data_IF_905168617394
#
_entry.id   IF_905168617394
#
_cell.length_a   1.000
_cell.length_b   1.000
_cell.length_c   1.000
_cell.angle_alpha   90.00
_cell.angle_beta   90.00
_cell.angle_gamma   90.00
#
_symmetry.space_group_name_H-M   'P 1'
#
loop_
_entity.id
_entity.type
_entity.pdbx_description
1 polymer ?
#
# COMPACT_ATOMS: atom_id res chain seq x y z
N UNK A 1 13.94 -16.99 -36.10
CA UNK A 1 13.17 -17.10 -35.06
C UNK A 1 13.86 -16.99 -33.51
N UNK A 2 14.22 -15.81 -33.47
CA UNK A 2 15.05 -14.93 -31.95
C UNK A 2 14.06 -15.47 -30.76
N UNK A 3 14.67 -16.57 -29.96
CA UNK A 3 14.42 -17.26 -28.94
C UNK A 3 15.02 -15.12 -28.19
N UNK A 4 13.71 -14.71 -27.69
CA UNK A 4 13.63 -14.04 -26.92
C UNK A 4 13.74 -14.57 -25.42
N UNK A 5 14.04 -15.56 -24.72
CA UNK A 5 14.04 -16.18 -23.51
C UNK A 5 13.69 -15.11 -22.87
N UNK A 6 12.50 -15.43 -22.61
CA UNK A 6 11.72 -14.79 -21.12
C UNK A 6 12.49 -15.08 -20.04
N UNK A 7 12.96 -13.88 -19.74
CA UNK A 7 13.48 -13.84 -18.38
C UNK A 7 13.11 -14.06 -17.25
N UNK A 8 13.42 -15.57 -16.46
CA UNK A 8 12.49 -16.24 -15.47
C UNK A 8 13.05 -15.01 -13.88
N UNK A 9 12.28 -14.92 -13.37
CA UNK A 9 11.99 -13.89 -11.97
C UNK A 9 12.88 -14.93 -10.85
N UNK A 10 13.99 -13.71 -10.54
CA UNK A 10 14.35 -14.20 -8.98
C UNK A 10 13.85 -14.59 -7.93
N UNK A 11 14.14 -15.36 -7.17
CA UNK A 11 13.85 -14.86 -5.54
C UNK A 11 13.21 -13.43 -5.31
N UNK A 12 14.39 -12.78 -4.97
CA UNK A 12 14.44 -11.44 -4.82
C UNK A 12 13.85 -10.41 -5.60
N UNK A 13 13.69 -10.84 -7.14
CA UNK A 13 12.74 -10.15 -8.05
C UNK A 13 11.64 -10.18 -7.97
N UNK A 14 10.58 -11.52 -7.35
CA UNK A 14 9.75 -11.88 -6.81
C UNK A 14 9.24 -11.05 -5.21
N UNK A 15 10.32 -10.99 -4.89
CA UNK A 15 10.14 -10.01 -2.99
C UNK A 15 9.76 -9.07 -3.35
N UNK A 16 10.76 -8.10 -4.22
CA UNK A 16 10.03 -6.53 -4.85
C UNK A 16 9.34 -6.70 -5.24
N UNK A 17 8.41 -7.71 -6.10
CA UNK A 17 7.46 -7.54 -6.73
C UNK A 17 6.39 -7.35 -5.68
N UNK A 18 6.31 -8.45 -5.07
CA UNK A 18 5.35 -8.44 -3.74
C UNK A 18 5.36 -6.93 -3.03
N UNK A 19 6.50 -6.52 -2.76
CA UNK A 19 6.44 -5.21 -1.75
C UNK A 19 5.67 -3.91 -2.82
N UNK A 20 6.40 -3.89 -4.04
CA UNK A 20 6.25 -3.22 -4.73
C UNK A 20 4.64 -2.77 -5.60
N UNK A 21 4.16 -4.10 -5.30
CA UNK A 21 2.08 -4.40 -5.55
C UNK A 21 1.99 -3.56 -4.35
N UNK A 22 1.98 -3.92 -3.18
CA UNK A 22 1.16 -3.94 -1.86
C UNK A 22 1.84 -1.94 -1.84
N UNK A 23 2.81 -1.64 -2.14
CA UNK A 23 3.43 -0.44 -1.20
C UNK A 23 2.94 0.37 -2.77
N UNK A 24 1.49 0.90 -2.77
CA UNK A 24 1.02 1.91 -3.85
C UNK A 24 0.63 3.14 -3.20
N UNK A 25 -0.05 4.31 -3.37
CA UNK A 25 -0.52 5.55 -2.90
C UNK A 25 -0.89 5.27 -1.04
N UNK A 26 -1.28 4.35 -1.20
CA UNK A 26 -2.01 4.08 0.32
C UNK A 26 -0.86 4.45 1.47
N UNK A 27 0.50 3.77 1.67
CA UNK A 27 1.45 3.99 1.90
C UNK A 27 0.93 5.47 2.34
N UNK A 28 1.47 6.39 1.33
CA UNK A 28 1.41 7.75 2.06
C UNK A 28 0.57 8.48 2.59
N UNK A 29 -0.75 7.56 2.51
CA UNK A 29 -1.60 7.93 3.20
C UNK A 29 -2.30 7.31 4.51
N UNK A 30 -1.69 6.52 4.95
CA UNK A 30 -1.96 5.09 5.89
C UNK A 30 -2.23 6.11 7.02
N UNK A 31 -1.19 7.30 7.67
CA UNK A 31 -1.19 7.64 9.09
C UNK A 31 -2.50 8.45 9.59
N UNK A 32 -2.85 8.87 8.55
CA UNK A 32 -4.01 10.01 8.25
C UNK A 32 -5.25 8.65 8.54
N UNK A 33 -5.60 7.85 7.81
CA UNK A 33 -6.04 6.61 7.51
C UNK A 33 -6.49 5.53 8.40
N UNK A 34 -5.63 5.22 9.36
CA UNK A 34 -5.85 4.87 10.62
C UNK A 34 -5.62 5.66 11.84
N UNK A 35 -4.67 6.48 11.97
CA UNK A 35 -4.65 7.57 13.46
C UNK A 35 -5.17 8.82 13.51
N UNK A 36 -6.30 8.91 12.66
CA UNK A 36 -7.34 9.82 12.16
C UNK A 36 -8.69 9.38 13.26
N UNK A 37 -8.15 7.55 12.96
CA UNK A 37 -9.60 7.42 13.89
C UNK A 37 -9.41 6.61 14.83
N UNK A 38 -8.00 6.00 15.32
CA UNK A 38 -7.65 5.20 16.22
C UNK A 38 -6.67 5.88 17.01
N UNK A 39 -6.36 5.05 18.37
CA UNK A 39 -5.57 5.37 18.92
C UNK A 39 -4.08 4.53 19.26
N UNK A 40 -3.29 4.96 19.51
CA UNK A 40 -1.82 3.97 19.49
C UNK A 40 -2.34 2.23 19.87
N UNK A 41 -2.81 2.31 20.91
CA UNK A 41 -3.12 0.99 21.48
C UNK A 41 -4.22 0.17 20.15
N UNK A 42 -5.68 1.19 19.75
CA UNK A 42 -6.56 0.30 18.76
C UNK A 42 -5.80 0.15 17.38
N UNK A 43 -4.62 0.86 17.47
CA UNK A 43 -3.61 0.73 16.35
C UNK A 43 -2.91 -0.51 16.06
N UNK A 44 -2.78 -0.85 17.10
CA UNK A 44 -1.73 -1.96 17.61
C UNK A 44 -2.59 -3.10 17.46
N UNK A 45 -3.61 -3.32 18.14
CA UNK A 45 -4.32 -4.23 17.95
C UNK A 45 -4.75 -4.53 16.77
N UNK A 46 -5.12 -3.90 16.19
CA UNK A 46 -5.63 -3.82 14.52
C UNK A 46 -4.59 -4.42 13.76
N UNK A 47 -3.29 -3.71 13.97
CA UNK A 47 -2.51 -4.58 13.53
C UNK A 47 -1.80 -5.75 13.63
N UNK A 48 -2.15 -6.29 14.82
CA UNK A 48 -2.15 -7.86 15.23
C UNK A 48 -2.73 -9.00 14.78
N UNK A 49 -4.60 -8.37 14.57
CA UNK A 49 -5.49 -8.81 14.43
C UNK A 49 -4.63 -9.19 12.77
N UNK A 50 -4.53 -8.06 12.35
CA UNK A 50 -4.83 -8.38 10.65
C UNK A 50 -3.13 -8.81 10.39
N UNK A 51 -1.97 -8.69 11.16
CA UNK A 51 -0.84 -10.03 10.90
C UNK A 51 -1.00 -11.35 10.81
N UNK A 52 -2.03 -11.55 11.67
CA UNK A 52 -2.58 -13.18 11.54
C UNK A 52 -3.31 -13.48 10.64
N UNK A 53 -4.00 -12.67 10.37
CA UNK A 53 -5.10 -12.74 8.99
C UNK A 53 -3.85 -12.89 7.91
N UNK A 54 -3.11 -12.15 7.36
CA UNK A 54 -2.61 -11.64 6.08
C UNK A 54 -1.14 -12.63 6.61
N UNK A 55 -0.78 -12.98 7.28
CA UNK A 55 0.55 -14.12 7.87
C UNK A 55 -0.50 -15.77 6.93
N UNK A 56 -1.45 -15.73 7.82
CA UNK A 56 -2.36 -17.27 7.18
C UNK A 56 -2.73 -17.82 5.62
N UNK A 57 -3.24 -15.51 5.04
CA UNK A 57 -3.38 -16.01 3.74
C UNK A 57 -2.27 -16.28 2.89
N UNK A 58 -1.06 -15.07 3.04
CA UNK A 58 0.15 -15.41 3.03
C UNK A 58 0.60 -16.88 2.67
N UNK A 59 0.48 -17.75 3.70
CA UNK A 59 1.05 -19.34 4.16
C UNK A 59 -0.36 -20.05 3.19
N UNK A 60 -1.24 -19.32 2.64
CA UNK A 60 -2.27 -20.45 1.98
C UNK A 60 -1.70 -20.50 0.43
N UNK A 61 -1.41 -18.84 -0.17
CA UNK A 61 -1.05 -18.80 -1.21
C UNK A 61 0.27 -19.54 -1.60
N UNK A 62 1.56 -20.21 -0.07
CA UNK A 62 2.47 -20.19 -0.63
C UNK A 62 2.44 -21.94 -0.30
N UNK A 63 1.31 -22.52 0.19
CA UNK A 63 0.92 -23.98 0.09
C UNK A 63 0.22 -24.55 -1.06
N UNK A 64 -1.02 -23.26 -1.38
CA UNK A 64 -1.41 -23.66 -2.78
C UNK A 64 -0.29 -23.84 -4.08
N UNK A 65 0.43 -22.56 -3.71
CA UNK A 65 1.79 -22.65 -5.33
C UNK A 65 2.56 -23.74 -4.98
N UNK A 66 2.75 -24.41 -4.10
CA UNK A 66 3.73 -25.73 -4.12
C UNK A 66 2.76 -27.29 -4.45
N UNK A 67 1.62 -27.13 -4.16
CA UNK A 67 0.72 -28.09 -4.18
C UNK A 67 0.06 -28.67 -5.48
N UNK A 68 -0.10 -27.11 -5.87
CA UNK A 68 -1.01 -26.96 -7.18
C UNK A 68 -0.12 -26.37 -8.10
N UNK A 69 1.12 -26.60 -8.67
CA UNK A 69 2.22 -25.97 -9.34
C UNK A 69 1.91 -25.82 -10.98
N UNK A 70 0.23 -26.60 -11.01
CA UNK A 70 -0.21 -26.74 -12.56
C UNK A 70 -0.88 -25.94 -12.49
N UNK A 71 -1.30 -25.08 -11.97
CA UNK A 71 -1.92 -23.61 -11.91
C UNK A 71 -1.25 -22.34 -12.11
N UNK A 72 -1.41 -21.42 -13.08
CA UNK A 72 -0.98 -20.62 -13.25
C UNK A 72 -1.98 -19.57 -13.22
N UNK A 73 -1.77 -18.35 -13.00
CA UNK A 73 -2.50 -17.28 -13.31
C UNK A 73 -3.22 -16.85 -11.95
N UNK A 74 -2.58 -17.57 -10.78
CA UNK A 74 -2.83 -16.88 -9.65
C UNK A 74 -4.21 -16.89 -8.82
N UNK A 75 -4.70 -16.36 -8.21
CA UNK A 75 -5.89 -16.57 -7.40
C UNK A 75 -7.40 -17.04 -8.33
N UNK A 76 -8.09 -16.72 -8.85
CA UNK A 76 -8.89 -17.20 -9.96
C UNK A 76 -8.74 -18.53 -10.29
N UNK A 77 -7.21 -18.76 -10.61
CA UNK A 77 -7.44 -20.61 -11.28
C UNK A 77 -7.53 -20.98 -9.70
N UNK A 78 -6.85 -20.59 -8.65
CA UNK A 78 -7.42 -21.50 -7.46
C UNK A 78 -9.02 -21.73 -7.46
N UNK A 79 -9.29 -20.38 -7.35
CA UNK A 79 -10.52 -20.24 -7.03
C UNK A 79 -11.69 -21.25 -8.24
N UNK A 80 -11.26 -21.74 -9.00
CA UNK A 80 -12.08 -22.03 -10.31
C UNK A 80 -11.68 -23.58 -9.88
N UNK A 81 -10.17 -23.73 -9.92
CA UNK A 81 -9.98 -25.43 -9.62
C UNK A 81 -10.58 -26.04 -8.40
N UNK A 82 -10.78 -25.02 -6.76
CA UNK A 82 -11.43 -25.56 -5.85
C UNK A 82 -12.98 -25.41 -5.91
N UNK A 83 -13.92 -24.04 -6.60
CA UNK A 83 -15.19 -24.14 -6.45
C UNK A 83 -16.07 -24.42 -7.82
N UNK A 84 -15.39 -24.34 -8.64
CA UNK A 84 -16.03 -24.29 -10.08
C UNK A 84 -15.91 -22.69 -11.20
N UNK A 85 -16.75 -23.55 -12.00
CA UNK A 85 -16.21 -21.89 -12.99
C UNK A 85 -16.89 -20.63 -12.30
N UNK A 86 -18.18 -20.51 -11.74
CA UNK A 86 -18.54 -19.06 -11.31
C UNK A 86 -17.86 -18.57 -10.51
N UNK A 87 -17.38 -19.13 -9.55
CA UNK A 87 -16.57 -18.55 -8.33
C UNK A 87 -15.01 -18.18 -8.90
N UNK A 88 -14.75 -18.76 -9.78
CA UNK A 88 -13.49 -18.44 -10.84
C UNK A 88 -13.70 -17.44 -11.35
N UNK A 89 -14.82 -16.95 -11.76
CA UNK A 89 -15.25 -15.74 -12.66
C UNK A 89 -15.52 -14.88 -11.75
N UNK A 90 -16.70 -15.03 -10.50
CA UNK A 90 -16.75 -14.09 -9.89
C UNK A 90 -14.97 -13.93 -8.77
N UNK A 91 -13.82 -14.48 -8.76
CA UNK A 91 -12.92 -13.90 -8.28
C UNK A 91 -12.34 -12.95 -8.97
N UNK A 92 -12.09 -13.59 -10.72
CA UNK A 92 -11.60 -12.79 -11.58
C UNK A 92 -12.62 -11.06 -11.61
N UNK A 93 -13.45 -11.27 -12.05
CA UNK A 93 -13.98 -9.76 -11.78
C UNK A 93 -14.08 -9.33 -10.65
N UNK A 94 -13.79 -9.57 -9.78
CA UNK A 94 -13.91 -8.67 -8.13
C UNK A 94 -12.41 -8.05 -8.22
N UNK A 95 -11.50 -9.03 -8.61
CA UNK A 95 -10.28 -8.63 -8.47
C UNK A 95 -10.02 -7.45 -9.75
N UNK A 96 -10.76 -7.53 -10.78
CA UNK A 96 -10.50 -6.56 -11.67
C UNK A 96 -11.10 -5.16 -11.59
N UNK A 97 -12.18 -5.30 -10.90
CA UNK A 97 -13.51 -4.08 -10.72
C UNK A 97 -12.51 -3.44 -9.42
N UNK A 98 -11.86 -4.23 -8.48
CA UNK A 98 -10.95 -3.39 -7.13
C UNK A 98 -9.59 -3.12 -8.17
N UNK A 99 -8.91 -3.36 -8.85
CA UNK A 99 -8.04 -2.53 -9.51
C UNK A 99 -8.56 -1.47 -10.28
N UNK A 100 -9.64 -1.49 -11.15
CA UNK A 100 -10.62 -0.26 -11.82
C UNK A 100 -10.45 0.45 -10.97
N UNK A 101 -10.62 0.42 -9.37
CA UNK A 101 -11.67 1.41 -8.79
C UNK A 101 -10.22 1.73 -7.39
N UNK A 102 -9.56 1.05 -7.53
CA UNK A 102 -7.90 1.55 -7.17
C UNK A 102 -7.47 2.58 -8.28
N UNK A 103 -6.99 2.29 -9.22
CA UNK A 103 -6.58 3.46 -10.40
C UNK A 103 -7.43 4.63 -10.37
N UNK A 104 -8.72 4.79 -9.65
CA UNK A 104 -9.31 6.21 -9.36
C UNK A 104 -8.55 6.65 -8.05
N UNK A 105 -8.38 5.99 -7.52
CA UNK A 105 -7.69 6.24 -6.26
C UNK A 105 -6.52 6.74 -6.15
N UNK A 106 -5.24 6.09 -6.85
CA UNK A 106 -4.10 6.73 -7.75
C UNK A 106 -4.22 8.17 -8.29
N UNK A 107 -5.10 8.21 -9.26
CA UNK A 107 -5.35 9.45 -10.08
C UNK A 107 -6.16 10.64 -8.77
N UNK A 108 -6.48 10.55 -8.15
CA UNK A 108 -7.22 11.33 -6.83
C UNK A 108 -5.93 11.60 -6.56
N UNK A 109 -4.87 10.67 -5.54
CA UNK A 109 -3.99 11.05 -4.52
C UNK A 109 -2.58 11.88 -5.70
N UNK A 110 -2.31 10.96 -6.55
CA UNK A 110 -1.50 11.45 -7.64
C UNK A 110 -1.78 13.37 -8.10
N UNK A 111 -3.01 13.55 -8.42
CA UNK A 111 -3.38 15.11 -8.35
C UNK A 111 -3.32 15.70 -7.38
N UNK A 112 -3.76 14.99 -6.33
CA UNK A 112 -3.59 16.19 -4.73
C UNK A 112 -1.85 16.38 -4.38
N UNK A 113 -0.77 15.08 -5.07
CA UNK A 113 0.14 15.70 -4.38
C UNK A 113 0.21 16.75 -5.40
N UNK A 114 0.35 16.88 -6.85
CA UNK A 114 0.71 17.80 -7.95
C UNK A 114 0.37 19.58 -7.37
N UNK A 115 -1.17 18.88 -6.72
CA UNK A 115 -1.67 20.14 -5.89
C UNK A 115 -0.93 21.18 -5.04
N UNK A 116 0.08 20.26 -4.12
CA UNK A 116 0.86 21.36 -3.98
C UNK A 116 1.61 22.09 -4.55
N UNK A 117 2.14 21.71 -6.05
CA UNK A 117 3.01 22.67 -6.86
C UNK A 117 2.33 23.55 -7.48
N UNK A 118 0.97 23.20 -7.78
CA UNK A 118 -0.06 23.86 -8.55
C UNK A 118 -1.36 23.72 -8.02
N UNK A 119 -1.90 25.20 -7.44
CA UNK A 119 -2.70 25.13 -6.76
C UNK A 119 -4.49 24.51 -7.61
N UNK A 120 -4.49 24.79 -8.70
CA UNK A 120 -5.57 24.50 -9.38
C UNK A 120 -5.99 22.60 -9.55
N UNK A 121 -5.03 22.26 -9.14
CA UNK A 121 -4.98 20.62 -8.84
C UNK A 121 -5.35 20.26 -7.39
N UNK A 122 -5.64 21.43 -6.68
CA UNK A 122 -5.45 20.75 -5.23
C UNK A 122 -7.27 20.26 -4.72
N UNK A 123 -6.90 18.75 -3.52
CA UNK A 123 -7.90 18.07 -3.45
C UNK A 123 -8.19 16.84 -4.76
N UNK A 124 -7.01 16.93 -6.01
CA UNK A 124 -7.09 15.34 -6.37
C UNK A 124 -8.55 15.33 -7.29
N UNK A 125 -9.74 16.39 -7.28
CA UNK A 125 -10.83 15.93 -7.51
C UNK A 125 -11.20 16.99 -8.42
N UNK A 126 -10.10 18.10 -8.78
CA UNK A 126 -11.16 19.46 -9.68
C UNK A 126 -10.94 19.11 -11.05
N UNK A 127 -11.78 19.57 -11.60
CA UNK A 127 -12.47 19.45 -13.12
C UNK A 127 -10.82 19.06 -13.84
N UNK A 128 -10.04 20.40 -14.03
CA UNK A 128 -8.76 20.04 -14.17
C UNK A 128 -8.07 18.77 -13.62
N UNK A 129 -7.90 18.49 -12.67
CA UNK A 129 -7.37 17.19 -11.97
C UNK A 129 -7.89 15.69 -12.72
N UNK A 130 -9.24 15.86 -13.20
CA UNK A 130 -10.16 14.20 -13.85
C UNK A 130 -9.28 14.52 -15.21
N UNK A 131 -9.23 16.10 -16.19
CA UNK A 131 -8.92 15.81 -17.45
C UNK A 131 -6.94 15.43 -17.39
N UNK A 132 -6.14 15.48 -16.56
CA UNK A 132 -4.83 15.71 -16.03
C UNK A 132 -4.70 14.54 -15.91
N UNK A 133 -5.14 13.92 -14.92
CA UNK A 133 -5.12 12.27 -14.42
C UNK A 133 -5.67 11.30 -15.80
N UNK A 134 -6.43 11.96 -16.79
CA UNK A 134 -7.21 11.17 -17.67
C UNK A 134 -5.82 10.81 -18.77
N UNK A 135 -5.45 11.68 -19.37
CA UNK A 135 -4.75 12.20 -20.24
C UNK A 135 -2.74 11.55 -20.04
N UNK A 136 -2.71 11.45 -18.32
CA UNK A 136 -1.60 10.90 -17.97
C UNK A 136 -2.11 8.97 -18.19
N UNK A 137 -3.46 8.69 -17.90
CA UNK A 137 -3.47 7.46 -17.40
C UNK A 137 -4.12 6.68 -18.57
N UNK A 138 -4.04 7.19 -20.27
CA UNK A 138 -4.05 7.22 -21.34
C UNK A 138 -2.56 7.39 -21.97
N UNK A 139 -1.82 7.90 -21.58
CA UNK A 139 -0.43 7.69 -21.47
C UNK A 139 -0.01 7.07 -21.39
N UNK A 140 -0.09 6.05 -19.98
CA UNK A 140 0.83 4.90 -19.71
C UNK A 140 -0.54 3.79 -20.56
N UNK A 141 -1.76 3.81 -20.50
CA UNK A 141 -2.47 2.85 -21.26
C UNK A 141 -1.55 2.33 -22.75
N UNK A 142 -1.18 3.74 -23.45
CA UNK A 142 -0.33 3.46 -24.69
C UNK A 142 0.91 2.98 -24.79
N UNK A 143 2.01 3.28 -23.95
CA UNK A 143 3.36 3.00 -23.59
C UNK A 143 3.30 1.27 -23.32
N UNK A 144 2.16 0.84 -22.83
CA UNK A 144 2.01 -0.52 -22.45
C UNK A 144 1.78 -1.47 -23.39
N UNK A 145 0.77 -1.24 -24.74
CA UNK A 145 0.07 -1.34 -25.91
C UNK A 145 1.70 -1.42 -26.75
N UNK A 146 2.69 -0.73 -26.50
CA UNK A 146 3.96 -0.52 -27.10
C UNK A 146 4.76 -1.62 -26.89
N UNK A 147 4.74 -2.08 -25.56
CA UNK A 147 5.73 -3.24 -24.96
C UNK A 147 5.98 -3.59 -23.57
N UNK A 148 5.63 -4.25 -23.19
CA UNK A 148 5.75 -4.69 -21.91
C UNK A 148 7.20 -4.66 -21.26
N UNK A 149 8.11 -5.16 -21.97
CA UNK A 149 9.57 -4.93 -21.85
C UNK A 149 10.06 -3.42 -21.37
N UNK A 150 9.73 -2.41 -21.74
CA UNK A 150 10.05 -1.44 -20.92
C UNK A 150 9.50 -0.84 -19.98
N UNK A 151 7.61 -1.55 -19.28
CA UNK A 151 7.23 -1.24 -18.48
C UNK A 151 7.57 -2.29 -17.17
N UNK A 152 8.23 -3.14 -17.28
CA UNK A 152 8.77 -3.91 -16.48
C UNK A 152 10.40 -3.34 -15.66
N UNK A 153 10.94 -2.48 -16.30
CA UNK A 153 11.85 -2.10 -16.08
C UNK A 153 11.66 -0.70 -15.33
N UNK A 154 10.81 -0.07 -15.88
CA UNK A 154 10.31 1.32 -15.19
C UNK A 154 9.79 0.86 -14.03
N UNK A 155 8.92 -0.19 -13.88
CA UNK A 155 8.02 -0.87 -12.16
C UNK A 155 9.06 -0.95 -11.49
N UNK A 156 10.42 -1.57 -11.92
CA UNK A 156 11.68 -2.15 -11.45
C UNK A 156 12.16 -0.36 -10.26
N UNK A 157 12.13 0.23 -11.32
CA UNK A 157 12.72 1.60 -10.93
C UNK A 157 12.43 2.19 -10.09
N UNK A 158 10.80 2.14 -10.82
CA UNK A 158 9.44 2.58 -9.17
C UNK A 158 9.83 2.12 -8.18
N UNK A 159 9.32 0.81 -8.23
CA UNK A 159 9.70 -0.09 -6.63
C UNK A 159 11.02 0.54 -5.54
N UNK A 160 11.85 0.62 -6.38
CA UNK A 160 13.22 0.93 -5.72
C UNK A 160 12.76 2.46 -4.86
N UNK A 161 12.64 3.14 -6.18
CA UNK A 161 12.53 5.10 -6.20
C UNK A 161 11.56 5.17 -4.56
N UNK A 162 10.45 4.56 -4.97
CA UNK A 162 8.68 4.90 -4.01
C UNK A 162 9.74 4.70 -2.54
N UNK A 163 10.29 3.38 -2.57
CA UNK A 163 11.01 3.14 -1.22
C UNK A 163 11.78 4.41 -0.35
N UNK A 164 12.40 4.83 -1.21
CA UNK A 164 13.38 5.97 -0.47
C UNK A 164 12.45 6.93 0.40
N UNK A 165 11.33 7.58 0.12
CA UNK A 165 10.77 8.25 0.99
C UNK A 165 10.38 7.69 2.09
N UNK A 166 9.39 6.42 2.05
CA UNK A 166 9.09 5.65 3.25
C UNK A 166 10.23 6.02 3.99
N UNK A 167 11.28 4.99 3.84
CA UNK A 167 12.45 4.96 4.77
C UNK A 167 13.07 6.30 5.33
N UNK A 168 12.92 7.25 4.28
CA UNK A 168 13.53 8.47 5.24
C UNK A 168 12.54 8.74 5.70
N UNK A 169 11.74 8.77 5.87
CA UNK A 169 10.02 9.43 6.96
C UNK A 169 10.17 8.18 8.11
N UNK A 170 10.40 7.16 7.84
CA UNK A 170 10.83 6.26 9.25
C UNK A 170 11.83 6.93 10.26
N UNK A 171 13.02 6.55 9.32
CA UNK A 171 13.87 7.11 10.42
C UNK A 171 13.99 8.48 10.80
N UNK A 172 13.26 9.51 10.27
CA UNK A 172 13.02 10.74 10.62
C UNK A 172 11.55 10.68 11.83
N UNK A 173 10.72 10.10 11.54
CA UNK A 173 10.05 9.48 13.06
C UNK A 173 10.63 8.85 13.88
N UNK A 174 11.49 7.91 14.03
CA UNK A 174 12.09 7.38 14.98
C UNK A 174 12.61 8.18 15.84
N UNK A 175 13.44 8.77 14.77
CA UNK A 175 14.62 10.39 15.84
C UNK A 175 13.74 11.38 16.43
N UNK A 176 12.43 11.91 15.92
CA UNK A 176 11.57 12.67 16.85
C UNK A 176 10.38 12.07 17.44
N UNK A 177 10.54 10.66 17.53
CA UNK A 177 9.45 10.19 18.50
C UNK A 177 9.10 10.75 19.72
N UNK A 178 8.18 11.23 20.24
CA UNK A 178 7.93 11.57 21.51
C UNK A 178 7.29 10.58 22.29
N UNK A 179 7.68 9.86 23.15
CA UNK A 179 6.67 9.21 24.09
C UNK A 179 5.99 9.69 24.58
N UNK A 180 5.80 11.15 25.36
CA UNK A 180 4.72 12.11 25.80
C UNK A 180 3.74 12.25 24.82
N UNK A 181 4.32 12.69 23.65
CA UNK A 181 3.09 12.54 22.38
C UNK A 181 2.05 11.08 22.45
N UNK A 182 3.10 10.09 21.99
CA UNK A 182 2.49 8.80 22.21
C UNK A 182 1.66 8.40 23.47
N UNK A 183 1.50 8.73 24.43
CA UNK A 183 0.90 8.33 25.26
C UNK A 183 -0.28 9.51 25.79
N UNK A 184 -0.13 10.80 25.08
CA UNK A 184 -1.44 11.22 25.46
C UNK A 184 -2.67 10.60 24.07
N UNK A 185 -2.12 10.13 22.99
CA UNK A 185 -3.29 9.37 22.01
C UNK A 185 -3.30 8.39 22.24
N UNK A 186 -2.76 7.37 23.51
CA UNK A 186 -2.56 5.95 23.93
C UNK A 186 -3.79 5.30 23.34
N UNK A 187 -5.25 5.81 24.39
CA UNK A 187 -6.34 4.97 24.00
C UNK A 187 -7.39 5.90 23.36
N UNK A 188 -6.57 6.72 22.49
CA UNK A 188 -7.65 7.69 21.82
C UNK A 188 -8.08 8.49 22.31
N UNK A 189 -8.78 9.28 21.28
CA UNK A 189 -9.50 10.69 21.81
C UNK A 189 -11.10 10.27 21.47
N UNK A 190 -11.57 10.31 22.10
CA UNK A 190 -13.05 10.05 22.80
C UNK A 190 -13.42 11.67 22.49
N UNK A 191 -14.20 12.47 22.07
CA UNK A 191 -14.32 13.89 21.97
C UNK A 191 -14.00 14.71 23.47
N UNK A 192 -13.59 13.59 24.44
CA UNK A 192 -13.65 14.55 25.65
C UNK A 192 -11.91 14.60 26.38
N UNK A 193 -11.03 13.96 25.66
CA UNK A 193 -10.02 13.89 25.78
C UNK A 193 -9.41 12.62 26.56
N UNK A 194 -10.13 11.92 26.81
CA UNK A 194 -9.48 10.53 27.72
C UNK A 194 -8.31 10.04 27.98
N UNK A 195 -8.15 10.24 28.63
CA UNK A 195 -6.44 9.45 29.19
C UNK A 195 -6.71 7.78 29.49
N UNK A 196 -7.94 7.11 28.98
CA UNK A 196 -8.24 5.95 30.64
C UNK A 196 -9.30 5.20 29.46
N UNK A 197 -8.66 4.15 29.45
CA UNK A 197 -9.41 2.46 28.68
C UNK A 197 -10.77 2.42 29.09
N UNK A 198 -10.74 2.60 27.90
CA UNK A 198 -12.97 1.87 27.63
C UNK A 198 -12.58 0.64 26.58
N UNK A 199 -12.92 -0.57 26.95
CA UNK A 199 -12.82 -1.43 26.13
C UNK A 199 -13.94 -0.93 24.67
N UNK A 200 -15.60 -0.95 24.80
CA UNK A 200 -16.18 -0.63 23.59
C UNK A 200 -15.74 0.57 22.99
N UNK A 201 -15.16 1.62 23.36
CA UNK A 201 -14.64 2.55 22.18
C UNK A 201 -13.19 1.87 21.96
N UNK A 202 -12.17 1.46 22.27
CA UNK A 202 -10.92 0.66 21.61
C UNK A 202 -11.28 -0.42 20.85
N UNK A 203 -12.80 -0.82 21.27
CA UNK A 203 -12.79 -2.07 20.01
C UNK A 203 -14.11 -1.88 18.68
N UNK A 204 -14.51 -0.48 18.90
CA UNK A 204 -15.01 0.74 18.30
C UNK A 204 -13.91 1.25 17.12
N UNK A 205 -12.74 1.50 17.35
CA UNK A 205 -11.56 1.86 17.13
C UNK A 205 -10.88 0.85 16.25
N UNK A 206 -10.66 -0.18 16.74
CA UNK A 206 -10.13 -1.23 16.54
C UNK A 206 -10.83 -1.41 14.79
N UNK A 207 -12.04 -1.32 14.68
CA UNK A 207 -13.28 -1.76 13.92
C UNK A 207 -12.90 -0.79 12.49
N UNK A 208 -12.76 0.14 12.68
CA UNK A 208 -12.17 1.31 11.92
C UNK A 208 -11.05 1.19 11.28
N UNK A 209 -9.70 0.48 12.07
CA UNK A 209 -8.55 0.69 11.15
C UNK A 209 -9.18 -1.06 10.38
N UNK A 210 -9.57 -1.52 10.49
CA UNK A 210 -9.72 -3.16 9.61
C UNK A 210 -9.73 -2.68 8.30
N UNK A 211 -11.01 -2.04 7.74
CA UNK A 211 -11.11 -1.60 6.64
C UNK A 211 -9.47 -0.83 5.59
N UNK A 212 -8.90 -0.57 6.54
CA UNK A 212 -8.08 0.63 6.47
C UNK A 212 -6.49 -0.62 5.90
N UNK A 213 -6.36 -1.91 7.14
CA UNK A 213 -5.54 -2.89 7.00
C UNK A 213 -6.02 -4.22 5.77
N UNK A 214 -7.16 -4.10 5.94
CA UNK A 214 -7.61 -4.91 4.79
C UNK A 214 -6.98 -4.34 3.06
N UNK A 215 -7.60 -3.65 2.73
CA UNK A 215 -7.40 -2.80 1.85
C UNK A 215 -5.56 -2.44 1.36
N UNK A 216 -4.62 -1.82 2.50
CA UNK A 216 -3.45 -1.78 2.23
C UNK A 216 -2.85 -3.00 1.83
N UNK A 217 -3.07 -4.22 1.87
CA UNK A 217 -2.58 -5.64 1.55
C UNK A 217 -2.74 -6.03 0.34
N UNK A 218 -3.70 -5.23 -0.62
CA UNK A 218 -4.39 -5.70 -2.22
C UNK A 218 -2.64 -5.33 -2.73
N UNK A 219 -2.59 -6.27 -3.60
CA UNK A 219 -1.31 -6.72 -4.17
C UNK A 219 -0.40 -7.98 -3.22
N UNK A 220 -0.64 -8.25 -2.24
CA UNK A 220 -0.11 -9.62 -2.02
C UNK A 220 -0.11 -11.08 -2.42
N UNK A 221 -1.39 -10.63 -3.61
CA UNK A 221 -1.11 -12.19 -4.54
C UNK A 221 -0.01 -11.71 -5.78
N UNK A 222 0.56 -10.66 -5.73
CA UNK A 222 1.29 -10.53 -6.99
C UNK A 222 2.41 -10.99 -7.47
N UNK A 223 2.92 -11.97 -6.72
CA UNK A 223 4.23 -13.03 -6.64
C UNK A 223 3.19 -13.88 -7.40
N UNK A 224 2.26 -14.63 -7.11
CA UNK A 224 1.38 -15.36 -7.30
C UNK A 224 0.62 -15.66 -8.95
N UNK A 225 0.45 -14.61 -9.15
CA UNK A 225 0.00 -13.56 -10.63
C UNK A 225 1.04 -14.19 -11.54
N UNK A 226 2.39 -13.45 -11.60
CA UNK A 226 3.54 -14.30 -11.93
C UNK A 226 4.07 -15.56 -11.66
N UNK A 227 3.46 -16.27 -11.12
CA UNK A 227 4.20 -17.55 -10.76
C UNK A 227 4.78 -18.40 -12.41
N UNK A 228 4.00 -18.08 -13.13
CA UNK A 228 4.21 -19.30 -14.56
C UNK A 228 5.81 -18.19 -15.02
N UNK A 229 6.60 -17.44 -14.71
CA UNK A 229 7.34 -16.39 -15.14
C UNK A 229 8.21 -16.74 -13.32
N UNK A 230 8.11 -17.36 -12.80
CA UNK A 230 9.33 -17.75 -11.94
C UNK A 230 10.36 -18.54 -12.30
N UNK A 231 11.88 -18.39 -11.85
CA UNK A 231 12.86 -19.33 -12.05
C UNK A 231 12.33 -20.54 -11.43
N UNK A 232 11.85 -20.57 -10.47
CA UNK A 232 11.80 -21.74 -9.25
C UNK A 232 10.49 -20.88 -8.57
N UNK A 233 9.47 -22.36 -8.93
CA UNK A 233 8.21 -21.95 -8.12
C UNK A 233 7.59 -21.94 -6.85
N UNK A 234 8.96 -22.59 -5.98
CA UNK A 234 8.85 -22.83 -4.79
C UNK A 234 9.52 -21.34 -4.38
N UNK A 235 9.80 -20.53 -4.85
CA UNK A 235 10.15 -19.00 -4.66
C UNK A 235 9.20 -18.02 -4.34
N UNK A 236 8.07 -18.70 -4.81
CA UNK A 236 6.96 -17.45 -4.90
C UNK A 236 6.19 -17.43 -3.53
N UNK A 237 5.61 -18.46 -2.96
CA UNK A 237 5.25 -18.44 -2.08
C UNK A 237 6.28 -18.02 -0.88
N UNK A 238 7.46 -18.25 -0.75
CA UNK A 238 8.43 -17.56 -0.07
C UNK A 238 8.72 -16.17 -0.12
N UNK A 239 8.77 -15.86 -1.49
CA UNK A 239 8.66 -14.22 -1.93
C UNK A 239 7.37 -13.73 -0.92
N UNK A 240 6.60 -13.76 -1.71
CA UNK A 240 5.09 -13.91 -0.45
C UNK A 240 5.06 -13.60 0.87
N UNK A 241 5.53 -14.19 1.60
CA UNK A 241 5.18 -14.48 2.60
C UNK A 241 6.62 -13.25 3.38
N UNK A 242 7.85 -13.39 2.66
CA UNK A 242 9.13 -12.47 2.74
C UNK A 242 8.25 -10.83 2.56
N UNK A 243 7.88 -10.73 1.44
CA UNK A 243 7.57 -9.65 1.03
C UNK A 243 6.03 -8.71 1.76
N UNK A 244 5.03 -9.42 2.56
CA UNK A 244 4.16 -9.13 3.61
C UNK A 244 4.77 -9.33 4.51
N UNK A 245 5.29 -9.68 5.56
CA UNK A 245 6.45 -9.04 6.19
C UNK A 245 7.34 -7.29 6.57
N UNK A 246 7.52 -7.94 5.70
CA UNK A 246 8.55 -6.45 5.28
C UNK A 246 7.55 -5.33 5.40
N UNK A 247 6.40 -5.02 4.37
CA UNK A 247 5.33 -3.98 4.36
C UNK A 247 4.59 -4.01 5.68
N UNK A 248 4.27 -5.53 6.15
CA UNK A 248 3.82 -5.46 7.50
C UNK A 248 4.60 -4.43 8.11
N UNK A 249 6.04 -4.92 8.59
CA UNK A 249 6.90 -3.93 9.66
C UNK A 249 6.34 -2.04 9.28
N UNK A 250 6.59 -2.08 7.47
CA UNK A 250 6.53 -0.79 6.98
C UNK A 250 5.71 -0.20 7.82
N UNK A 251 4.09 -0.79 7.47
CA UNK A 251 2.81 -0.18 7.82
C UNK A 251 2.94 0.36 9.06
N UNK A 252 2.92 -1.04 10.08
CA UNK A 252 3.37 -0.76 11.93
C UNK A 252 3.88 0.16 11.81
N UNK A 253 5.38 0.22 11.65
CA UNK A 253 5.82 1.68 12.05
C UNK A 253 5.49 2.91 11.50
N UNK A 254 5.22 2.96 10.00
CA UNK A 254 4.33 4.41 9.50
C UNK A 254 3.16 5.00 10.74
N UNK A 255 2.47 4.31 11.04
CA UNK A 255 1.22 3.93 11.48
C UNK A 255 1.39 4.62 13.08
N UNK A 256 2.31 3.97 13.75
CA UNK A 256 2.69 3.30 15.50
C UNK A 256 3.44 4.86 15.66
N UNK A 257 3.99 5.10 14.82
CA UNK A 257 5.70 6.52 14.89
C UNK A 257 4.57 7.75 14.85
N UNK A 258 4.28 7.78 14.08
CA UNK A 258 3.23 9.31 13.69
C UNK A 258 2.25 9.18 14.72
N UNK A 259 1.59 8.63 15.40
CA UNK A 259 1.21 9.14 17.36
C UNK A 259 2.00 9.72 17.80
N UNK A 260 3.51 9.10 17.82
CA UNK A 260 4.78 10.05 18.83
C UNK A 260 5.13 11.18 18.44
N UNK A 261 4.53 11.75 17.02
CA UNK A 261 4.47 12.76 16.39
C UNK A 261 3.70 13.95 16.40
N UNK A 262 2.57 13.57 16.05
CA UNK A 262 1.31 14.06 15.97
C UNK A 262 0.20 13.58 17.05
N UNK A 263 -0.23 14.08 17.35
CA UNK A 263 -1.71 13.81 18.22
C UNK A 263 -3.43 13.26 17.33
N UNK A 264 -3.59 12.54 17.69
CA UNK A 264 -4.54 11.83 16.85
C UNK A 264 -5.45 12.98 16.89
N UNK A 265 -6.06 13.71 17.07
CA UNK A 265 -7.13 15.37 16.63
C UNK A 265 -6.47 15.53 15.52
N UNK A 266 -4.82 16.36 15.68
CA UNK A 266 -4.53 17.01 14.46
C UNK A 266 -4.24 15.52 13.16
N UNK A 267 -3.90 14.42 13.36
CA UNK A 267 -3.58 13.38 12.49
C UNK A 267 -4.75 13.36 11.59
N UNK A 268 -6.37 13.50 12.25
CA UNK A 268 -7.38 13.39 11.93
C UNK A 268 -7.82 14.46 10.57
N UNK A 269 -6.88 15.87 10.93
CA UNK A 269 -7.27 17.18 10.50
C UNK A 269 -6.04 16.91 8.92
N UNK A 270 -4.85 16.42 8.98
CA UNK A 270 -4.39 16.05 7.80
C UNK A 270 -4.68 16.01 6.37
N UNK A 271 -4.33 16.68 5.41
CA UNK A 271 -4.49 16.65 4.10
C UNK A 271 -3.48 15.63 3.34
N UNK A 272 -4.45 15.02 2.39
CA UNK A 272 -3.55 14.09 1.47
C UNK A 272 -2.64 14.51 0.70
N UNK A 273 -1.38 13.87 0.94
CA UNK A 273 -0.79 12.76 1.58
C UNK A 273 -0.74 13.22 2.57
N UNK A 274 -0.84 12.43 4.41
CA UNK A 274 -1.03 12.41 5.26
C UNK A 274 0.74 12.63 5.70
N UNK A 275 1.92 11.59 4.71
CA UNK A 275 3.20 11.36 5.03
C UNK A 275 3.75 12.34 4.83
N UNK A 276 3.33 13.66 3.71
CA UNK A 276 4.19 15.20 3.37
C UNK A 276 3.89 15.83 4.80
N UNK A 277 3.09 16.09 5.04
CA UNK A 277 2.73 16.95 6.16
C UNK A 277 3.20 16.18 7.51
N UNK A 278 3.48 15.09 8.16
CA UNK A 278 4.15 14.56 9.41
C UNK A 278 5.52 14.60 8.80
N UNK A 279 6.07 14.64 7.44
CA UNK A 279 7.52 14.86 7.12
C UNK A 279 7.71 16.27 7.39
N UNK A 280 7.24 17.04 6.75
CA UNK A 280 6.56 18.55 7.38
C UNK A 280 6.78 19.20 8.56
N UNK A 281 6.19 18.43 9.32
CA UNK A 281 6.57 18.60 10.65
C UNK A 281 7.61 18.76 11.34
N UNK A 282 8.23 17.60 10.98
CA UNK A 282 9.67 17.05 11.34
C UNK A 282 10.40 18.23 11.28
N UNK A 283 11.20 18.04 9.43
CA UNK A 283 11.68 18.57 8.96
C UNK A 283 11.52 20.17 8.10
N UNK A 284 10.24 20.70 8.54
CA UNK A 284 10.35 21.91 7.65
C UNK A 284 9.44 21.18 6.19
N UNK A 285 9.24 22.36 5.02
CA UNK A 285 8.51 22.13 4.09
C UNK A 285 9.30 21.29 3.15
N UNK A 286 10.54 21.57 2.72
CA UNK A 286 11.18 20.51 2.04
C UNK A 286 10.90 18.85 2.23
N UNK A 287 10.48 18.93 3.80
CA UNK A 287 9.86 17.46 3.81
C UNK A 287 8.49 17.01 2.79
N UNK A 288 8.11 17.65 2.71
CA UNK A 288 6.63 17.79 2.25
C UNK A 288 6.68 17.26 0.52
N UNK A 289 7.32 18.59 0.10
CA UNK A 289 7.83 18.33 -1.19
C UNK A 289 8.56 17.32 -1.37
N UNK A 290 9.55 16.45 -0.88
CA UNK A 290 10.48 15.08 -1.33
C UNK A 290 9.68 14.32 -1.00
N UNK A 291 8.36 14.11 -0.23
CA UNK A 291 7.30 12.98 0.15
C UNK A 291 6.58 13.18 -1.40
N UNK A 292 5.91 14.84 -1.74
CA UNK A 292 5.16 14.80 -2.51
C UNK A 292 5.82 14.18 -4.28
N UNK A 293 6.93 14.31 -4.45
CA UNK A 293 7.66 13.78 -5.46
C UNK A 293 7.98 11.99 -5.94
N UNK A 294 7.82 11.49 -4.48
CA UNK A 294 8.13 10.30 -4.22
C UNK A 294 7.07 9.70 -4.64
N UNK A 295 5.70 10.28 -4.28
CA UNK A 295 4.46 10.08 -4.38
C UNK A 295 3.92 9.90 -6.08
N UNK A 296 4.23 10.87 -6.11
CA UNK A 296 4.08 11.01 -7.98
C UNK A 296 5.18 9.95 -8.67
N UNK A 297 5.93 9.82 -8.20
CA UNK A 297 6.64 8.97 -9.02
C UNK A 297 6.69 7.44 -8.84
N UNK A 298 5.76 6.91 -7.41
CA UNK A 298 5.35 6.14 -6.99
C UNK A 298 4.36 5.81 -7.69
N UNK A 299 3.27 6.48 -7.77
CA UNK A 299 2.11 6.77 -7.84
C UNK A 299 1.46 6.06 -10.06
N UNK A 300 3.16 7.17 -10.28
CA UNK A 300 2.93 6.80 -12.15
C UNK A 300 3.63 5.32 -12.49
N UNK A 301 4.44 4.79 -11.74
CA UNK A 301 4.91 3.24 -11.58
C UNK A 301 3.94 2.38 -11.22
N UNK A 302 2.90 2.31 -10.48
CA UNK A 302 1.66 1.59 -9.88
C UNK A 302 0.49 1.63 -11.18
N UNK A 303 0.48 2.27 -12.07
CA UNK A 303 -0.20 2.62 -13.09
C UNK A 303 0.42 1.75 -14.25
#
# INVERSE_FOLDING_TARGET
>A
MNDTGDKKLSRTSLIGLVIGSMIGGGAFNIQSDMGGHAGGLAIIIGWLITAIGMISLALVFQNLTNERSDLDGGIYSYAQAGFGDFIGFASAWGYWFSAFLGNVAYATLLMSSIGNFFPIFKGGNTFPSIIVASILLWSVHFLILKGVETAALINSIVTITKLIPILLVIICMIVAFNFNTFRIGFFGMDGYGSLSFHFANTMSQVKSTMLVTVWVFIGIEGAVVFSGRAKNKKDVGTATVIGLISVLLIYFLLTVLAQGIVIQNHISKLEAPSMAQILAYIVGDWGATFVNIGLIISVLGAW
#
